data_IF_901479608356
#
_entry.id   IF_901479608356
#
_cell.length_a   1.000
_cell.length_b   1.000
_cell.length_c   1.000
_cell.angle_alpha   90.00
_cell.angle_beta   90.00
_cell.angle_gamma   90.00
#
_symmetry.space_group_name_H-M   'P 1'
#
loop_
_entity.id
_entity.type
_entity.pdbx_description
1 polymer ?
#
# COMPACT_ATOMS: atom_id res chain seq x y z
N UNK A 1 -23.86 -9.72 -4.39
CA UNK A 1 -23.49 -9.05 -3.33
C UNK A 1 -21.11 -8.99 -3.10
N UNK A 2 -21.18 -10.34 -3.08
CA UNK A 2 -19.56 -10.27 -3.15
C UNK A 2 -18.95 -9.67 -4.19
N UNK A 3 -19.50 -10.22 -5.37
CA UNK A 3 -18.53 -9.47 -6.61
C UNK A 3 -18.04 -8.48 -6.64
N UNK A 4 -19.10 -7.06 -5.88
CA UNK A 4 -19.23 -5.83 -6.04
C UNK A 4 -17.34 -5.54 -5.08
N UNK A 5 -17.39 -6.49 -4.10
CA UNK A 5 -16.54 -5.95 -2.82
C UNK A 5 -15.46 -6.44 -3.08
N UNK A 6 -14.80 -7.40 -3.62
CA UNK A 6 -13.91 -7.87 -4.17
C UNK A 6 -13.30 -7.06 -5.72
N UNK A 7 -14.33 -6.66 -6.39
CA UNK A 7 -13.84 -5.53 -7.22
C UNK A 7 -13.17 -4.30 -7.21
N UNK A 8 -13.68 -3.78 -5.96
CA UNK A 8 -13.39 -2.47 -4.77
C UNK A 8 -12.52 -2.74 -4.06
N UNK A 9 -11.98 -3.99 -3.84
CA UNK A 9 -10.39 -4.55 -3.27
C UNK A 9 -9.76 -4.43 -3.78
N UNK A 10 -9.86 -5.08 -5.55
CA UNK A 10 -8.77 -5.25 -6.32
C UNK A 10 -8.42 -3.83 -6.92
N UNK A 11 -9.33 -3.10 -7.17
CA UNK A 11 -9.06 -1.70 -7.45
C UNK A 11 -8.33 -0.79 -6.63
N UNK A 12 -8.54 -0.93 -5.07
CA UNK A 12 -7.81 -0.01 -4.46
C UNK A 12 -5.97 -0.76 -4.24
N UNK A 13 -6.11 -2.23 -4.41
CA UNK A 13 -4.78 -3.11 -4.35
C UNK A 13 -4.17 -2.49 -5.71
N UNK A 14 -4.71 -2.45 -6.71
CA UNK A 14 -4.30 -2.12 -7.85
C UNK A 14 -3.52 -0.43 -7.41
N UNK A 15 -4.89 0.82 -7.24
CA UNK A 15 -4.02 2.24 -7.01
C UNK A 15 -2.78 2.01 -5.56
N UNK A 16 -3.03 0.73 -4.94
CA UNK A 16 -1.86 1.34 -3.88
C UNK A 16 -0.43 0.11 -5.03
N UNK A 17 -1.04 -0.16 -5.76
CA UNK A 17 0.12 -1.09 -6.67
C UNK A 17 1.06 0.25 -7.43
N UNK A 18 0.13 0.70 -8.01
CA UNK A 18 0.56 2.01 -8.90
C UNK A 18 1.31 3.30 -8.09
N UNK A 19 0.71 3.73 -7.13
CA UNK A 19 1.89 4.41 -5.87
C UNK A 19 2.85 3.46 -5.70
N UNK A 20 2.90 2.79 -5.03
CA UNK A 20 4.40 1.92 -5.20
C UNK A 20 5.72 2.30 -6.17
N UNK A 21 4.85 1.38 -7.49
CA UNK A 21 5.59 2.10 -8.14
C UNK A 21 6.49 3.33 -8.94
N UNK A 22 5.30 3.93 -8.29
CA UNK A 22 5.52 5.56 -8.81
C UNK A 22 6.65 6.03 -7.68
N UNK A 23 6.45 5.61 -6.40
CA UNK A 23 7.25 6.03 -5.17
C UNK A 23 8.57 5.36 -5.39
N UNK A 24 8.72 4.24 -6.29
CA UNK A 24 10.28 3.49 -6.44
C UNK A 24 10.43 3.76 -7.70
N UNK A 25 10.01 4.54 -8.67
CA UNK A 25 10.64 5.33 -10.01
C UNK A 25 10.99 7.21 -9.41
N UNK A 26 10.25 7.22 -8.24
CA UNK A 26 10.73 8.97 -7.74
C UNK A 26 11.72 8.52 -6.67
N UNK A 27 12.34 7.18 -6.16
CA UNK A 27 13.40 7.13 -5.43
C UNK A 27 14.92 8.01 -5.38
N UNK A 28 15.27 7.95 -7.00
CA UNK A 28 16.21 8.91 -7.63
C UNK A 28 16.43 10.13 -7.43
N UNK A 29 15.73 10.97 -6.54
CA UNK A 29 15.76 12.41 -6.61
C UNK A 29 16.34 12.77 -5.86
N UNK A 30 16.96 12.31 -4.51
CA UNK A 30 17.32 13.10 -3.08
C UNK A 30 18.57 12.51 -2.86
N UNK A 31 19.48 12.97 -2.48
CA UNK A 31 20.92 12.67 -2.39
C UNK A 31 21.09 12.90 -0.87
N UNK A 32 19.92 13.03 -0.04
CA UNK A 32 20.70 12.82 1.10
C UNK A 32 20.56 12.10 1.80
N UNK A 33 21.90 11.36 2.52
CA UNK A 33 22.26 10.26 2.92
C UNK A 33 21.27 9.91 4.46
N UNK A 34 20.87 10.53 4.96
CA UNK A 34 19.77 10.55 6.05
C UNK A 34 18.29 10.03 5.41
N UNK A 35 17.87 10.47 4.49
CA UNK A 35 16.86 10.15 4.31
C UNK A 35 16.88 9.33 3.72
N UNK A 36 17.43 8.57 2.67
CA UNK A 36 17.67 7.30 1.54
C UNK A 36 17.59 6.30 2.33
N UNK A 37 17.41 5.95 3.75
CA UNK A 37 17.77 4.66 4.29
C UNK A 37 15.97 4.85 4.84
N UNK A 38 15.68 5.50 5.38
CA UNK A 38 14.35 6.26 5.93
C UNK A 38 13.32 5.72 4.70
N UNK A 39 13.32 6.82 3.59
CA UNK A 39 12.87 6.11 2.03
C UNK A 39 12.72 4.57 2.00
N UNK A 40 14.10 4.01 1.94
CA UNK A 40 13.98 2.41 1.65
C UNK A 40 13.51 1.45 2.90
N UNK A 41 13.41 1.89 3.92
CA UNK A 41 12.78 1.03 5.08
C UNK A 41 10.92 1.36 4.58
N UNK A 42 10.50 2.56 3.87
CA UNK A 42 9.01 2.88 3.80
C UNK A 42 8.87 2.30 2.33
N UNK A 43 9.54 2.23 1.26
CA UNK A 43 9.37 1.62 0.12
C UNK A 43 8.87 -0.16 0.22
N UNK A 44 9.75 -0.77 1.47
CA UNK A 44 10.25 -2.00 1.59
C UNK A 44 9.06 -2.47 2.45
N UNK A 45 8.33 -1.37 3.34
CA UNK A 45 7.37 -1.60 4.33
C UNK A 45 6.07 -1.47 3.52
N UNK A 46 6.21 -0.16 2.57
CA UNK A 46 5.41 -0.27 1.21
C UNK A 46 4.55 -1.64 0.15
N UNK A 47 5.83 -2.11 -0.15
CA UNK A 47 6.01 -3.72 -0.85
C UNK A 47 5.39 -4.78 0.08
N UNK A 48 5.58 -5.11 1.33
CA UNK A 48 5.50 -5.90 2.19
C UNK A 48 3.70 -6.27 2.47
N UNK A 49 3.32 -4.63 2.82
CA UNK A 49 2.30 -4.67 2.61
C UNK A 49 0.88 -4.62 1.63
N UNK A 50 1.87 -4.54 0.24
CA UNK A 50 0.97 -4.84 -0.76
C UNK A 50 0.99 -6.05 -1.00
N UNK A 51 1.93 -6.96 -0.59
CA UNK A 51 1.84 -8.69 -1.15
C UNK A 51 1.00 -9.07 0.09
N UNK A 52 0.83 -8.71 1.80
CA UNK A 52 -0.33 -9.00 2.47
C UNK A 52 -1.40 -8.53 1.86
N UNK A 53 -1.95 -7.17 1.23
CA UNK A 53 -2.96 -7.21 0.41
C UNK A 53 -3.34 -7.99 -0.62
N UNK A 54 -2.36 -8.17 -1.32
CA UNK A 54 -2.21 -9.22 -2.53
C UNK A 54 -3.30 -10.60 -1.87
N UNK A 55 -2.58 -11.41 -1.18
CA UNK A 55 -2.83 -12.39 -0.85
C UNK A 55 -4.37 -12.16 0.28
N UNK A 56 -4.84 -11.15 0.83
CA UNK A 56 -5.92 -10.93 1.62
C UNK A 56 -6.97 -11.19 0.70
N UNK A 57 -6.73 -10.49 -0.40
CA UNK A 57 -7.63 -10.23 -1.73
C UNK A 57 -7.75 -11.93 -2.39
N UNK A 58 -7.04 -12.34 -2.32
CA UNK A 58 -6.99 -14.03 -3.21
C UNK A 58 -8.35 -14.66 -2.21
N UNK A 59 -8.18 -14.28 -0.81
CA UNK A 59 -9.10 -15.12 0.39
C UNK A 59 -10.44 -15.15 -0.15
N UNK A 60 -11.38 -16.14 -0.52
CA UNK A 60 -12.91 -15.89 -0.71
C UNK A 60 -13.65 -15.75 0.54
N UNK A 61 -12.68 -15.37 1.80
CA UNK A 61 -13.36 -14.76 2.74
C UNK A 61 -14.06 -12.98 2.77
N UNK A 62 -14.92 -12.74 2.73
CA UNK A 62 -15.55 -11.32 3.00
C UNK A 62 -14.67 -10.88 4.16
N UNK A 63 -14.50 -11.33 5.36
CA UNK A 63 -13.42 -10.70 6.36
C UNK A 63 -12.30 -10.65 5.69
N UNK A 64 -11.95 -11.15 4.72
CA UNK A 64 -10.49 -10.77 4.24
C UNK A 64 -10.16 -9.49 3.63
N UNK A 65 -11.73 -9.43 2.78
CA UNK A 65 -11.66 -7.94 1.76
C UNK A 65 -11.77 -6.65 3.18
N UNK A 66 -12.98 -7.30 4.03
CA UNK A 66 -12.79 -6.24 5.16
C UNK A 66 -11.20 -6.02 5.88
N UNK A 67 -10.47 -6.70 6.24
CA UNK A 67 -9.03 -6.23 7.00
C UNK A 67 -8.05 -5.85 5.84
N UNK A 68 -8.61 -6.09 4.27
CA UNK A 68 -8.17 -5.11 3.38
C UNK A 68 -8.21 -4.14 3.06
N UNK A 69 -9.85 -3.46 2.86
CA UNK A 69 -9.95 -2.17 3.15
C UNK A 69 -9.80 -1.66 4.60
N UNK A 70 -9.51 -2.25 5.64
CA UNK A 70 -8.74 -1.34 7.16
C UNK A 70 -7.24 -1.23 6.57
N UNK A 71 -6.40 -1.97 6.50
CA UNK A 71 -5.25 -2.12 6.23
C UNK A 71 -5.03 -0.86 5.13
N UNK A 72 -5.38 -0.46 4.24
CA UNK A 72 -5.83 0.21 2.92
C UNK A 72 -5.64 1.54 3.45
N UNK A 73 -6.58 1.97 4.29
CA UNK A 73 -6.98 3.21 4.95
C UNK A 73 -5.92 3.27 6.37
N UNK A 74 -5.41 2.41 6.95
CA UNK A 74 -4.17 2.77 7.79
C UNK A 74 -2.84 2.96 7.18
N UNK A 75 -2.71 2.54 6.08
CA UNK A 75 -1.85 3.11 5.09
C UNK A 75 -1.51 4.54 4.34
N UNK A 76 -2.71 4.53 4.26
CA UNK A 76 -2.89 6.67 3.57
C UNK A 76 -3.04 7.09 4.56
N UNK A 77 -3.28 6.87 5.70
CA UNK A 77 -3.22 7.54 6.73
C UNK A 77 -1.77 7.62 7.38
N UNK A 78 -1.01 6.42 7.26
CA UNK A 78 0.20 6.43 7.46
C UNK A 78 1.20 7.43 6.33
N UNK A 79 0.80 7.49 5.48
CA UNK A 79 1.04 7.78 4.39
C UNK A 79 1.27 9.60 4.16
N UNK A 80 -0.11 10.25 4.87
CA UNK A 80 -0.72 11.32 4.78
C UNK A 80 0.00 11.90 6.33
N UNK A 81 0.17 10.94 7.50
CA UNK A 81 1.52 11.23 8.58
C UNK A 81 2.25 12.06 7.86
N UNK A 82 3.43 10.65 7.39
CA UNK A 82 4.72 10.82 7.00
C UNK A 82 4.74 12.20 6.27
N UNK A 83 3.95 12.56 5.19
CA UNK A 83 3.57 13.88 4.57
C UNK A 83 3.49 15.18 5.52
N UNK A 84 3.14 15.17 6.54
CA UNK A 84 2.15 16.03 7.54
C UNK A 84 3.15 16.56 8.76
N UNK A 85 3.85 15.51 9.16
CA UNK A 85 5.14 15.46 10.39
C UNK A 85 6.32 14.71 9.79
#
# INVERSE_FOLDING_TARGET
MMKLISLISWALTSGWSACMVYALMNRSRYNDAGGRDQETALIGLGVFVLVVLIVLNLLPYSWAKICALVIGILLLLLVYYIQTH
#
